data_IF_180528478258
#
_entry.id   IF_180528478258
#
_cell.length_a   1.000
_cell.length_b   1.000
_cell.length_c   1.000
_cell.angle_alpha   90.00
_cell.angle_beta   90.00
_cell.angle_gamma   90.00
#
_symmetry.space_group_name_H-M   'P 1'
#
loop_
_entity.id
_entity.type
_entity.pdbx_description
1 polymer ?
#
# COMPACT_ATOMS: atom_id res chain seq x y z
N UNK A 1 -18.59 9.10 77.81
CA UNK A 1 -20.02 8.47 78.26
C UNK A 1 -21.04 8.28 77.17
N UNK A 2 -21.45 7.54 76.51
CA UNK A 2 -22.28 7.57 76.00
C UNK A 2 -23.06 8.66 74.53
N UNK A 3 -22.52 8.15 73.34
CA UNK A 3 -23.72 7.45 71.90
C UNK A 3 -24.15 8.27 71.28
N UNK A 4 -24.85 8.14 70.16
CA UNK A 4 -25.71 8.38 69.83
C UNK A 4 -25.54 9.61 68.62
N UNK A 5 -25.60 9.14 67.42
CA UNK A 5 -26.20 8.90 66.46
C UNK A 5 -25.85 8.99 64.83
N UNK A 6 -25.72 7.85 64.04
CA UNK A 6 -25.72 7.46 62.78
C UNK A 6 -26.55 8.56 61.97
N UNK A 7 -25.83 9.00 60.66
CA UNK A 7 -26.50 9.06 59.33
C UNK A 7 -25.62 8.61 58.44
N UNK A 8 -26.52 7.28 57.72
CA UNK A 8 -26.46 6.46 56.77
C UNK A 8 -26.35 6.95 55.32
N UNK A 9 -24.82 7.71 54.94
CA UNK A 9 -25.40 8.35 53.54
C UNK A 9 -24.49 7.29 52.39
N UNK A 10 -25.83 6.49 51.67
CA UNK A 10 -25.64 5.51 50.76
C UNK A 10 -24.71 6.31 49.51
N UNK A 11 -23.73 6.13 49.32
CA UNK A 11 -23.18 6.39 47.94
C UNK A 11 -23.37 5.37 46.97
N UNK A 12 -24.06 5.52 46.54
CA UNK A 12 -24.20 4.50 45.09
C UNK A 12 -23.39 4.15 44.22
N UNK A 13 -22.11 3.60 43.65
CA UNK A 13 -21.37 2.81 42.86
C UNK A 13 -22.31 2.96 41.70
N UNK A 14 -21.81 3.60 40.21
CA UNK A 14 -22.19 3.28 39.53
C UNK A 14 -21.31 3.38 38.60
N UNK A 15 -20.78 1.75 38.34
CA UNK A 15 -19.91 1.50 37.74
C UNK A 15 -20.39 1.14 36.38
N UNK A 16 -20.44 1.94 35.62
CA UNK A 16 -20.82 1.80 34.26
C UNK A 16 -19.12 1.27 33.52
N UNK A 17 -19.50 0.08 33.67
CA UNK A 17 -17.97 -1.03 32.61
C UNK A 17 -18.97 -0.69 31.04
N UNK A 18 -18.35 -0.11 30.90
CA UNK A 18 -18.70 0.01 28.92
C UNK A 18 -17.90 -1.44 28.48
N UNK A 19 -18.55 -2.40 28.59
CA UNK A 19 -18.01 -2.99 27.32
C UNK A 19 -17.98 -2.57 26.43
N UNK A 20 -16.88 -1.98 25.60
CA UNK A 20 -16.86 -2.04 24.23
C UNK A 20 -15.72 -3.21 23.61
N UNK A 21 -17.64 -4.26 22.90
CA UNK A 21 -17.07 -4.94 22.23
C UNK A 21 -16.18 -4.52 20.84
N UNK A 22 -14.90 -4.64 21.10
CA UNK A 22 -13.91 -4.04 19.79
C UNK A 22 -13.94 -5.62 19.07
N UNK A 23 -14.84 -5.38 18.40
CA UNK A 23 -14.22 -6.27 16.76
C UNK A 23 -13.16 -6.10 16.26
N UNK A 24 -12.45 -7.09 16.62
CA UNK A 24 -10.90 -7.22 16.27
C UNK A 24 -11.04 -7.41 15.10
N UNK A 25 -11.11 -6.44 14.05
CA UNK A 25 -10.57 -6.45 12.72
C UNK A 25 -9.25 -7.42 12.63
N UNK A 26 -9.10 -8.30 12.59
CA UNK A 26 -7.51 -9.30 12.08
C UNK A 26 -6.90 -8.15 11.14
N UNK A 27 -5.83 -7.72 12.56
CA UNK A 27 -4.74 -6.82 11.80
C UNK A 27 -4.25 -7.37 10.38
N UNK A 28 -4.08 -6.36 9.49
CA UNK A 28 -3.55 -6.79 8.19
C UNK A 28 -2.37 -7.41 8.28
N UNK A 29 -2.35 -8.78 7.05
CA UNK A 29 -0.80 -9.09 7.64
C UNK A 29 0.02 -7.95 7.39
N UNK A 30 1.40 -7.83 7.74
CA UNK A 30 2.28 -7.32 7.94
C UNK A 30 2.75 -7.33 6.44
N UNK A 31 3.07 -6.02 5.57
CA UNK A 31 3.23 -5.83 4.00
C UNK A 31 4.65 -6.29 4.45
N UNK A 32 4.69 -7.28 3.09
CA UNK A 32 6.09 -8.47 3.15
C UNK A 32 7.06 -7.59 1.87
N UNK A 33 7.61 -7.16 2.05
CA UNK A 33 8.60 -6.13 1.20
C UNK A 33 9.43 -7.40 0.07
N UNK A 34 8.85 -8.14 -0.77
CA UNK A 34 9.55 -8.96 -1.45
C UNK A 34 10.19 -9.29 -2.32
N UNK A 35 10.37 -8.17 -3.18
CA UNK A 35 10.36 -7.78 -4.98
C UNK A 35 11.35 -6.62 -4.70
N UNK A 36 12.13 -7.17 -5.47
CA UNK A 36 13.31 -5.83 -6.25
C UNK A 36 12.53 -5.24 -7.43
N UNK A 37 13.09 -4.62 -7.22
CA UNK A 37 12.63 -3.68 -8.32
C UNK A 37 14.01 -2.64 -9.16
N UNK A 38 14.52 -2.76 -10.24
CA UNK A 38 15.25 -2.42 -11.21
C UNK A 38 14.16 -1.33 -12.14
N UNK A 39 14.95 -0.13 -12.76
CA UNK A 39 14.30 0.99 -13.05
C UNK A 39 15.46 1.61 -14.32
N UNK A 40 14.85 2.07 -15.45
CA UNK A 40 15.83 1.99 -16.07
C UNK A 40 16.17 3.56 -16.54
N UNK A 41 16.68 4.40 -17.41
CA UNK A 41 17.02 5.42 -17.76
C UNK A 41 15.75 6.15 -18.39
N UNK A 42 15.80 7.31 -18.69
CA UNK A 42 14.62 7.87 -20.14
C UNK A 42 13.38 8.62 -19.42
N UNK A 43 12.32 9.33 -20.02
CA UNK A 43 11.33 10.02 -19.38
C UNK A 43 10.42 9.15 -19.25
N UNK A 44 10.82 7.58 -20.29
CA UNK A 44 9.61 6.73 -19.71
C UNK A 44 10.61 5.56 -19.74
N UNK A 45 10.80 5.38 -18.24
CA UNK A 45 11.93 4.37 -18.15
C UNK A 45 11.27 2.86 -18.09
N UNK A 46 11.59 2.25 -17.93
CA UNK A 46 11.47 0.57 -18.07
C UNK A 46 11.93 -0.19 -16.25
N UNK A 47 10.49 -0.62 -15.97
CA UNK A 47 9.98 -0.98 -14.87
C UNK A 47 10.65 -2.81 -14.77
N UNK A 48 11.90 -2.95 -14.12
CA UNK A 48 11.52 -4.45 -13.97
C UNK A 48 11.98 -5.28 -12.73
N UNK A 49 11.15 -5.78 -12.42
CA UNK A 49 10.97 -6.88 -11.06
C UNK A 49 11.66 -8.24 -11.18
N UNK A 50 11.88 -8.87 -9.62
CA UNK A 50 12.31 -10.30 -9.26
C UNK A 50 11.77 -10.30 -7.86
N UNK A 51 11.40 -11.41 -7.50
CA UNK A 51 11.75 -12.10 -6.03
C UNK A 51 12.80 -12.17 -5.51
N UNK A 52 12.85 -12.00 -4.01
CA UNK A 52 13.89 -11.80 -3.10
C UNK A 52 14.74 -12.85 -3.47
N UNK A 53 14.48 -14.16 -3.81
CA UNK A 53 15.37 -15.23 -4.09
C UNK A 53 15.72 -15.30 -5.98
N UNK A 54 15.68 -13.65 -6.35
CA UNK A 54 16.28 -13.89 -8.09
C UNK A 54 15.40 -14.34 -9.18
N UNK A 55 14.38 -15.05 -8.73
CA UNK A 55 13.46 -15.72 -9.82
C UNK A 55 12.28 -14.54 -10.58
N UNK A 56 12.21 -14.22 -11.98
CA UNK A 56 11.07 -13.44 -12.59
C UNK A 56 9.73 -13.96 -11.97
N UNK A 57 8.98 -13.03 -11.64
CA UNK A 57 7.48 -13.17 -10.82
C UNK A 57 6.63 -12.39 -11.88
N UNK A 58 5.46 -12.80 -11.26
CA UNK A 58 4.11 -11.84 -12.01
C UNK A 58 3.78 -11.12 -10.21
N UNK A 59 3.28 -10.17 -10.53
CA UNK A 59 2.76 -8.86 -9.80
C UNK A 59 1.38 -8.82 -10.10
N UNK A 60 0.53 -8.41 -9.39
CA UNK A 60 -1.31 -7.77 -9.37
C UNK A 60 -1.37 -6.29 -10.09
N UNK A 61 -0.25 -5.41 -9.71
CA UNK A 61 -0.60 -4.02 -9.60
C UNK A 61 0.93 -3.35 -10.07
N UNK A 62 1.45 -2.38 -10.54
CA UNK A 62 2.14 -1.43 -10.80
C UNK A 62 1.86 -0.03 -10.81
N UNK A 63 2.49 0.77 -9.28
CA UNK A 63 2.24 1.98 -9.27
C UNK A 63 3.44 3.08 -9.05
N UNK A 64 3.17 4.54 -9.61
CA UNK A 64 4.46 5.11 -9.80
C UNK A 64 3.89 6.24 -9.22
N UNK A 65 4.65 7.07 -8.24
CA UNK A 65 4.11 8.25 -7.50
C UNK A 65 5.31 9.26 -7.54
N UNK A 66 5.22 10.38 -7.64
CA UNK A 66 5.80 10.82 -7.07
C UNK A 66 5.74 11.43 -5.29
N UNK A 67 7.78 11.37 -4.90
CA UNK A 67 7.63 10.88 -3.72
C UNK A 67 7.24 11.92 -2.71
N UNK A 68 7.23 13.49 -2.99
CA UNK A 68 6.71 14.09 -1.93
C UNK A 68 5.17 14.01 -2.12
N UNK A 69 4.16 13.43 -2.66
CA UNK A 69 3.05 12.97 -2.84
C UNK A 69 2.84 11.93 -3.25
N UNK A 70 2.86 10.97 -1.70
CA UNK A 70 2.42 9.41 -2.09
C UNK A 70 0.93 9.22 -1.92
N UNK A 71 -0.15 10.04 -2.13
CA UNK A 71 -1.39 10.38 -1.93
C UNK A 71 -1.48 9.84 -3.60
N UNK A 72 -0.94 10.57 -4.43
CA UNK A 72 -1.39 11.12 -5.64
C UNK A 72 -0.47 9.75 -6.36
N UNK A 73 -0.79 9.09 -7.14
CA UNK A 73 -0.31 8.13 -7.86
C UNK A 73 -0.36 8.56 -9.64
N UNK A 74 0.68 9.16 -10.04
CA UNK A 74 1.04 9.70 -11.61
C UNK A 74 0.75 8.80 -12.29
N UNK A 75 1.10 7.51 -11.95
CA UNK A 75 0.33 6.31 -13.26
C UNK A 75 0.48 5.07 -12.54
N UNK A 76 -0.20 4.28 -13.18
CA UNK A 76 -0.33 2.62 -12.49
C UNK A 76 -1.08 2.33 -13.20
N UNK A 77 -0.75 0.70 -13.29
CA UNK A 77 -1.89 -0.44 -14.14
C UNK A 77 -1.81 -1.45 -12.96
N UNK A 78 -2.72 -2.10 -13.30
CA UNK A 78 -2.89 -3.71 -12.67
C UNK A 78 -3.81 -4.55 -13.89
N UNK A 79 -3.68 -5.82 -12.99
CA UNK A 79 -4.16 -7.17 -13.86
C UNK A 79 -5.37 -6.68 -13.68
N UNK A 80 -6.56 -6.89 -15.21
CA UNK A 80 -7.79 -6.86 -15.72
C UNK A 80 -8.52 -7.54 -15.24
N UNK A 81 -9.33 -7.01 -14.57
CA UNK A 81 -10.40 -7.90 -13.73
C UNK A 81 -9.86 -8.09 -12.12
N UNK A 82 -9.02 -7.39 -11.59
CA UNK A 82 -8.60 -7.27 -10.22
C UNK A 82 -8.30 -8.21 -9.51
N UNK A 83 -8.15 -9.54 -9.88
CA UNK A 83 -8.05 -10.86 -8.53
C UNK A 83 -7.07 -11.98 -9.09
N UNK A 84 -6.17 -11.64 -9.93
CA UNK A 84 -5.03 -12.44 -10.45
C UNK A 84 -3.73 -11.72 -10.32
N UNK A 85 -2.29 -12.29 -9.97
CA UNK A 85 -0.99 -11.68 -10.21
C UNK A 85 -0.64 -12.01 -12.11
N UNK A 86 -0.87 -10.86 -12.61
CA UNK A 86 -0.89 -11.26 -14.35
C UNK A 86 -0.02 -10.26 -14.81
N UNK A 87 0.64 -9.24 -14.51
CA UNK A 87 1.77 -8.23 -15.13
C UNK A 87 2.90 -9.20 -15.10
N UNK A 88 3.20 -8.91 -16.10
CA UNK A 88 4.86 -9.92 -16.46
C UNK A 88 5.92 -8.92 -16.33
N UNK A 89 7.08 -9.01 -15.66
CA UNK A 89 8.21 -8.30 -15.67
C UNK A 89 9.11 -8.31 -17.18
N UNK A 90 9.45 -6.93 -17.68
CA UNK A 90 9.19 -5.60 -17.51
C UNK A 90 8.13 -4.72 -18.08
N UNK A 91 7.96 -3.71 -17.51
CA UNK A 91 6.97 -2.55 -18.10
C UNK A 91 7.61 -1.43 -18.54
N UNK A 92 7.14 -1.10 -19.52
CA UNK A 92 7.65 0.39 -19.67
C UNK A 92 6.62 1.45 -19.62
N UNK A 93 7.23 2.56 -18.68
CA UNK A 93 6.34 3.21 -18.19
C UNK A 93 5.24 3.97 -19.18
N UNK A 94 4.12 4.48 -18.68
CA UNK A 94 2.74 4.91 -20.08
C UNK A 94 2.44 3.73 -20.87
N UNK A 95 2.78 2.91 -20.87
CA UNK A 95 2.40 1.73 -21.33
C UNK A 95 1.53 0.66 -20.56
N UNK A 96 0.00 0.14 -21.51
CA UNK A 96 -0.31 -0.64 -20.74
C UNK A 96 -0.40 -2.17 -21.28
N UNK A 97 0.17 -3.31 -20.63
CA UNK A 97 0.43 -4.67 -21.22
C UNK A 97 -0.60 -5.12 -21.78
N UNK A 98 -1.12 -6.32 -22.23
CA UNK A 98 -1.94 -7.33 -22.64
C UNK A 98 -2.70 -7.73 -21.67
N UNK A 99 -3.81 -7.79 -20.92
CA UNK A 99 -4.24 -8.20 -19.97
C UNK A 99 -4.58 -7.09 -18.56
N UNK A 100 -3.54 -6.20 -19.02
CA UNK A 100 -3.76 -5.32 -17.31
C UNK A 100 -4.92 -3.90 -18.27
N UNK A 101 -4.78 -3.28 -17.17
CA UNK A 101 -5.78 -1.73 -17.23
C UNK A 101 -5.26 -0.77 -16.38
N UNK A 102 -5.43 0.49 -16.63
CA UNK A 102 -4.89 1.37 -15.94
C UNK A 102 -5.92 1.52 -14.59
N UNK A 103 -5.10 2.14 -13.93
CA UNK A 103 -5.59 2.30 -11.77
C UNK A 103 -5.32 3.40 -11.86
N UNK A 104 -4.61 4.67 -12.32
CA UNK A 104 -4.03 6.14 -11.85
C UNK A 104 -4.85 7.60 -12.91
N UNK A 105 -5.19 8.60 -11.67
CA UNK A 105 -5.72 9.26 -11.79
C UNK A 105 -5.26 10.63 -12.76
N UNK A 106 -3.96 10.90 -12.67
CA UNK A 106 -2.92 11.62 -13.64
C UNK A 106 -2.63 11.49 -14.87
N UNK A 107 -2.66 10.02 -14.88
CA UNK A 107 -1.73 9.34 -16.45
C UNK A 107 -0.37 10.37 -16.85
N UNK A 108 0.46 10.34 -15.84
CA UNK A 108 1.57 11.05 -16.42
C UNK A 108 1.96 10.03 -17.45
N UNK A 109 2.40 10.06 -18.42
CA UNK A 109 2.80 9.14 -19.71
C UNK A 109 4.07 8.97 -19.83
N UNK A 110 4.83 10.31 -19.66
CA UNK A 110 6.40 10.97 -19.55
C UNK A 110 6.85 11.83 -18.44
N UNK A 111 7.65 11.60 -17.77
CA UNK A 111 7.88 11.81 -16.38
C UNK A 111 9.11 12.95 -16.57
N UNK A 112 8.68 14.22 -15.97
CA UNK A 112 9.52 15.23 -16.01
C UNK A 112 10.89 14.91 -15.27
N UNK A 113 11.53 15.76 -16.03
CA UNK A 113 12.81 15.82 -14.48
C UNK A 113 13.08 16.69 -13.20
N UNK A 114 13.63 17.14 -12.52
CA UNK A 114 13.65 17.65 -11.88
C UNK A 114 12.86 17.20 -10.33
N UNK A 115 12.61 15.57 -10.52
CA UNK A 115 11.41 14.89 -9.45
C UNK A 115 11.87 13.83 -8.85
N UNK A 116 11.64 13.23 -7.85
CA UNK A 116 11.86 12.55 -7.18
C UNK A 116 10.75 11.76 -7.31
N UNK A 117 10.94 10.05 -7.98
CA UNK A 117 9.54 9.07 -7.94
C UNK A 117 10.01 8.21 -7.34
N UNK A 118 8.65 7.35 -7.14
CA UNK A 118 8.58 5.79 -6.41
C UNK A 118 7.98 4.88 -7.68
N UNK A 119 8.37 4.15 -7.74
CA UNK A 119 7.93 3.01 -8.58
C UNK A 119 7.21 1.84 -7.44
N UNK A 120 6.57 1.40 -6.87
CA UNK A 120 5.71 0.43 -6.44
C UNK A 120 4.95 -0.77 -7.12
N UNK A 121 5.53 -1.90 -6.74
CA UNK A 121 4.76 -3.06 -7.33
C UNK A 121 4.69 -3.60 -5.94
N UNK A 122 3.05 -4.91 -6.31
CA UNK A 122 1.95 -5.66 -5.23
C UNK A 122 1.81 -6.94 -6.11
N UNK A 123 1.99 -8.09 -5.22
CA UNK A 123 0.86 -9.33 -5.24
C UNK A 123 -0.39 -9.03 -4.88
N UNK A 124 -1.47 -9.84 -5.31
CA UNK A 124 -2.63 -10.07 -4.88
C UNK A 124 -2.21 -10.71 -2.43
N UNK A 125 -0.97 -11.39 -2.93
CA UNK A 125 -0.89 -11.97 -1.47
C UNK A 125 -0.28 -10.96 -0.38
N UNK A 126 -0.05 -9.37 -1.04
CA UNK A 126 -0.03 -8.31 0.17
C UNK A 126 1.65 -8.19 0.26
N UNK A 127 2.54 -9.03 -1.00
CA UNK A 127 3.61 -9.04 -0.91
C UNK A 127 3.88 -8.07 -1.93
N UNK A 128 5.08 -7.38 -1.93
CA UNK A 128 5.47 -5.71 -2.59
C UNK A 128 6.87 -5.62 -2.38
N UNK A 129 7.05 -5.17 -3.63
CA UNK A 129 8.27 -3.89 -3.59
C UNK A 129 8.54 -2.87 -4.24
N UNK A 130 9.12 -1.86 -3.51
CA UNK A 130 9.76 -0.49 -4.24
C UNK A 130 10.62 0.36 -4.40
N UNK A 131 10.64 0.95 -5.37
CA UNK A 131 12.07 1.48 -5.54
C UNK A 131 12.11 3.08 -5.75
N UNK A 132 12.94 3.81 -5.58
CA UNK A 132 12.82 5.91 -5.61
C UNK A 132 14.31 5.66 -6.29
N UNK A 133 14.02 6.60 -7.16
CA UNK A 133 14.47 6.82 -8.25
C UNK A 133 14.21 8.73 -8.39
N UNK A 134 15.35 9.42 -9.54
CA UNK A 134 15.53 10.63 -9.52
C UNK A 134 15.40 10.89 -11.16
N UNK A 135 14.76 11.58 -11.82
CA UNK A 135 14.81 12.32 -12.42
C UNK A 135 14.93 13.61 -12.77
#
# INVERSE_FOLDING_TARGET
MYRKSALLLIIIVLLFVVTICKKDNPAEPPVKNTIFITVGSGTSPRYSWLDVNGKVTRIYRLTVYEKTNLGDHIWGIQTAGGEFDGISSPVTHGTIPSGAEKYGIRDVTVLPDGFTYRVMVQKMNGEQGWKDFSR
#
